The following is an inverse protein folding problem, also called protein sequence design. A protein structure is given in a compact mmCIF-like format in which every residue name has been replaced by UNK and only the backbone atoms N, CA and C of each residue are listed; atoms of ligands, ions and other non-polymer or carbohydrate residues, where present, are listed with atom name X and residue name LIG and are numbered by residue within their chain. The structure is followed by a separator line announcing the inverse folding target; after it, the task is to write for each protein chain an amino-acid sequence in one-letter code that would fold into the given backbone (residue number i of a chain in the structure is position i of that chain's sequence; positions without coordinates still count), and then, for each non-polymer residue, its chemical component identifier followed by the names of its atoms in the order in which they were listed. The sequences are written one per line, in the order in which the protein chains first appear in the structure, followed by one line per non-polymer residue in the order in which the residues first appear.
data_IF_182538875220
#
_entry.id   IF_182538875220
#
_cell.length_a   1.000
_cell.length_b   1.000
_cell.length_c   1.000
_cell.angle_alpha   90.00
_cell.angle_beta   90.00
_cell.angle_gamma   90.00
#
_symmetry.space_group_name_H-M   'P 1'
#
loop_
_entity.id
_entity.type
_entity.pdbx_description
1 polymer ?
#
# COMPACT_ATOMS: atom_id res chain seq x y z
N UNK A 1 6.34 27.60 -2.71
CA UNK A 1 6.99 28.18 -3.69
C UNK A 1 7.17 27.23 -4.88
N UNK A 2 6.65 27.84 -6.29
CA UNK A 2 6.51 26.88 -7.57
C UNK A 2 8.27 26.66 -7.70
N UNK A 3 8.67 25.00 -8.10
CA UNK A 3 9.78 24.92 -9.02
C UNK A 3 9.33 24.43 -10.00
N UNK A 4 9.62 25.49 -11.04
CA UNK A 4 9.21 24.57 -12.50
C UNK A 4 10.06 23.07 -13.09
N UNK A 5 11.31 23.02 -12.37
CA UNK A 5 11.58 21.65 -12.82
C UNK A 5 11.23 20.36 -12.20
N UNK A 6 10.34 20.63 -11.03
CA UNK A 6 10.01 19.69 -10.46
C UNK A 6 8.43 19.40 -11.22
N UNK A 7 7.93 19.69 -12.02
CA UNK A 7 6.79 20.17 -13.12
C UNK A 7 7.14 19.48 -14.53
N UNK A 8 6.47 18.63 -14.90
CA UNK A 8 6.41 18.24 -16.45
C UNK A 8 5.23 19.05 -17.41
N UNK A 9 5.58 19.57 -18.03
CA UNK A 9 4.66 19.98 -19.70
C UNK A 9 3.25 19.31 -19.39
N UNK A 10 2.31 19.65 -19.69
CA UNK A 10 0.88 18.65 -19.98
C UNK A 10 1.26 18.37 -21.34
N UNK A 11 0.91 16.93 -21.16
CA UNK A 11 0.89 16.01 -22.05
C UNK A 11 0.03 16.56 -23.74
N UNK A 12 -0.03 16.88 -24.92
CA UNK A 12 -1.12 17.33 -25.91
C UNK A 12 -1.59 15.92 -26.50
N UNK A 13 -1.21 14.83 -25.79
CA UNK A 13 -2.26 13.41 -26.35
C UNK A 13 -3.36 13.39 -25.28
N UNK A 14 -4.46 12.70 -26.06
CA UNK A 14 -5.76 12.54 -26.00
C UNK A 14 -5.78 11.65 -24.59
N UNK A 15 -6.94 11.47 -24.30
CA UNK A 15 -6.84 10.55 -22.98
C UNK A 15 -7.35 9.02 -23.77
N UNK A 16 -6.41 8.25 -23.95
CA UNK A 16 -6.54 6.84 -24.08
C UNK A 16 -6.71 5.93 -23.16
N UNK A 17 -8.33 5.29 -22.85
CA UNK A 17 -8.65 4.63 -21.25
C UNK A 17 -8.00 3.32 -21.56
N UNK A 18 -7.56 2.63 -23.02
CA UNK A 18 -7.13 1.20 -23.03
C UNK A 18 -5.19 1.49 -22.59
N UNK A 19 -4.77 2.88 -22.70
CA UNK A 19 -3.46 3.19 -22.29
C UNK A 19 -3.42 2.69 -20.61
N UNK A 20 -4.12 3.75 -19.76
CA UNK A 20 -4.06 3.70 -18.74
C UNK A 20 -4.39 2.26 -18.50
N UNK A 21 -5.35 1.86 -18.89
CA UNK A 21 -5.57 0.11 -18.13
C UNK A 21 -4.18 -0.73 -18.18
N UNK A 22 -3.45 -0.65 -19.48
CA UNK A 22 -2.12 -1.00 -19.41
C UNK A 22 -1.25 -0.70 -18.43
N UNK A 23 -0.96 0.44 -18.02
CA UNK A 23 -0.32 1.49 -17.25
C UNK A 23 -0.62 0.44 -15.98
N UNK A 24 -2.26 1.03 -15.59
CA UNK A 24 -2.52 0.13 -14.10
C UNK A 24 -2.34 -1.37 -13.62
N UNK A 25 -2.24 -1.86 -15.19
CA UNK A 25 -1.70 -3.62 -15.21
C UNK A 25 -0.60 -3.80 -14.47
N UNK A 26 0.05 -2.73 -15.43
CA UNK A 26 1.94 -3.10 -15.32
C UNK A 26 2.55 -2.22 -13.90
N UNK A 27 1.65 -1.58 -13.27
CA UNK A 27 2.24 -0.99 -11.98
C UNK A 27 1.65 -2.22 -10.94
N UNK A 28 0.63 -2.41 -10.83
CA UNK A 28 0.02 -3.29 -9.93
C UNK A 28 0.61 -4.71 -10.53
N UNK A 29 1.27 -5.51 -11.51
CA UNK A 29 2.17 -6.50 -11.32
C UNK A 29 3.57 -6.18 -10.80
N UNK A 30 3.89 -5.41 -11.17
CA UNK A 30 5.36 -4.78 -10.57
C UNK A 30 5.44 -5.01 -8.95
N UNK A 31 4.09 -3.92 -8.64
CA UNK A 31 4.17 -4.60 -7.04
C UNK A 31 3.80 -5.61 -6.56
N UNK A 32 3.32 -6.89 -7.11
CA UNK A 32 3.41 -8.06 -6.57
C UNK A 32 4.38 -8.42 -6.60
N UNK A 33 5.11 -8.73 -7.72
CA UNK A 33 6.90 -9.18 -7.88
C UNK A 33 7.55 -8.81 -6.93
N UNK A 34 7.59 -7.36 -6.49
CA UNK A 34 8.30 -7.05 -5.53
C UNK A 34 7.96 -7.21 -4.36
N UNK A 35 6.67 -7.96 -3.92
CA UNK A 35 6.46 -8.45 -2.98
C UNK A 35 7.49 -9.29 -2.15
N UNK A 36 7.76 -9.21 -1.00
CA UNK A 36 8.67 -9.75 -0.47
C UNK A 36 8.16 -10.73 1.19
N UNK A 37 8.33 -11.83 1.19
CA UNK A 37 7.61 -12.78 2.34
C UNK A 37 7.91 -12.06 4.18
N UNK A 38 9.11 -11.33 3.97
CA UNK A 38 10.22 -10.97 5.19
C UNK A 38 9.81 -9.69 5.56
N UNK A 39 10.08 -8.68 4.03
CA UNK A 39 9.87 -7.31 4.56
C UNK A 39 8.89 -6.42 3.65
N UNK A 40 7.70 -6.64 3.32
CA UNK A 40 6.70 -6.57 2.13
C UNK A 40 7.08 -6.07 1.17
N UNK A 41 7.56 -4.45 1.31
CA UNK A 41 7.06 -3.53 0.53
C UNK A 41 8.65 -2.54 0.97
N UNK A 42 10.13 -2.29 0.48
CA UNK A 42 10.90 -1.22 1.06
C UNK A 42 10.16 0.30 1.11
N UNK A 43 11.29 0.36 1.82
CA UNK A 43 11.06 2.15 2.18
C UNK A 43 12.05 2.63 0.99
N UNK A 44 11.26 3.95 0.23
CA UNK A 44 11.52 4.59 -0.56
C UNK A 44 12.55 5.29 0.35
N UNK A 45 14.30 5.52 -0.09
CA UNK A 45 15.03 5.88 0.14
C UNK A 45 14.91 7.59 1.09
N UNK A 46 14.34 8.16 0.05
CA UNK A 46 13.50 9.56 0.00
C UNK A 46 12.62 9.71 1.86
N UNK A 47 12.10 8.60 1.81
CA UNK A 47 10.99 8.28 3.14
C UNK A 47 11.11 8.14 3.94
N UNK A 48 12.74 7.75 4.40
CA UNK A 48 13.54 6.90 5.66
C UNK A 48 13.41 8.62 6.49
N UNK A 49 12.17 8.91 7.15
CA UNK A 49 12.45 9.83 8.02
C UNK A 49 11.81 9.47 9.50
N UNK A 50 11.28 8.51 9.63
CA UNK A 50 10.99 8.09 10.87
C UNK A 50 11.96 6.82 11.30
N UNK A 51 11.97 7.76 12.78
CA UNK A 51 12.95 6.72 13.84
C UNK A 51 12.11 5.87 14.86
N UNK A 52 12.24 4.73 14.73
CA UNK A 52 13.72 3.87 14.68
C UNK A 52 13.51 3.24 12.80
N UNK A 53 15.01 3.33 12.65
CA UNK A 53 14.78 2.69 11.11
C UNK A 53 14.27 1.35 11.40
N UNK A 54 12.67 1.02 10.97
CA UNK A 54 12.19 -0.10 10.11
C UNK A 54 12.84 -0.79 8.64
N UNK A 55 12.43 -1.68 8.27
CA UNK A 55 12.96 -2.14 6.59
C UNK A 55 11.86 -1.95 5.88
N UNK A 56 10.83 -2.04 6.86
CA UNK A 56 9.27 -1.33 5.89
C UNK A 56 8.47 -0.93 6.81
N UNK A 57 7.22 -0.10 6.16
CA UNK A 57 6.32 0.54 7.06
C UNK A 57 5.42 -0.19 6.45
N UNK A 58 4.41 -0.74 7.90
CA UNK A 58 3.07 -1.49 7.62
C UNK A 58 1.70 -0.64 8.04
N UNK A 59 1.95 0.56 8.23
CA UNK A 59 0.74 1.48 8.45
C UNK A 59 0.13 1.65 7.31
N UNK A 60 -1.31 2.28 7.19
CA UNK A 60 -2.41 2.99 5.87
C UNK A 60 -1.39 3.54 4.84
N UNK A 61 -0.72 4.67 5.49
CA UNK A 61 -0.46 6.54 4.49
C UNK A 61 0.62 5.65 3.66
N UNK A 62 1.74 5.19 4.57
CA UNK A 62 2.98 4.88 3.19
C UNK A 62 3.41 3.56 3.79
N UNK A 63 2.81 2.62 4.02
CA UNK A 63 3.01 1.28 3.78
C UNK A 63 2.21 0.38 3.67
N UNK A 64 3.07 -1.22 4.07
CA UNK A 64 2.24 -1.96 3.35
C UNK A 64 0.63 -2.31 3.46
N UNK A 65 -0.18 -2.11 4.40
CA UNK A 65 -1.36 -1.87 4.52
C UNK A 65 -2.36 -1.09 3.56
N UNK A 66 -1.53 0.39 2.96
CA UNK A 66 -1.92 0.87 1.69
C UNK A 66 -1.79 0.32 0.49
N UNK A 67 -0.71 -0.46 0.28
CA UNK A 67 -0.54 -1.36 -0.83
C UNK A 67 -1.61 -2.67 -0.79
N UNK A 68 -1.52 -2.78 0.02
CA UNK A 68 -2.97 -4.07 0.13
C UNK A 68 -4.12 -3.63 -0.33
N UNK A 69 -4.30 -2.39 0.39
CA UNK A 69 -5.78 -2.02 0.03
C UNK A 69 -6.25 -1.50 -1.03
N UNK A 70 -5.21 -0.61 -1.76
CA UNK A 70 -4.92 -0.35 -3.28
C UNK A 70 -5.05 -1.40 -4.12
N UNK A 71 -4.17 -2.71 -4.16
CA UNK A 71 -4.40 -3.94 -4.66
C UNK A 71 -6.12 -4.78 -4.67
N UNK A 72 -6.35 -4.58 -3.63
CA UNK A 72 -7.61 -4.98 -3.24
C UNK A 72 -8.70 -4.13 -3.92
N UNK A 73 -8.86 -2.98 -4.22
CA UNK A 73 -9.39 -1.66 -4.41
C UNK A 73 -9.27 -2.16 -6.17
N UNK A 74 -8.14 -2.15 -6.67
CA UNK A 74 -7.94 -2.53 -7.96
C UNK A 74 -8.22 -3.79 -8.62
N UNK A 75 -8.60 -4.73 -7.41
CA UNK A 75 -9.09 -5.83 -7.84
C UNK A 75 -10.91 -5.80 -7.94
N UNK A 76 -11.34 -5.53 -6.99
CA UNK A 76 -12.77 -4.82 -7.25
C UNK A 76 -13.43 -4.47 -8.13
N UNK A 77 -12.72 -3.49 -8.41
CA UNK A 77 -12.49 -2.68 -9.84
C UNK A 77 -12.59 -2.96 -11.27
N UNK A 78 -11.70 -4.22 -11.21
CA UNK A 78 -11.87 -5.08 -12.44
C UNK A 78 -10.89 -4.57 -13.31
N UNK A 79 -9.88 -3.34 -12.50
CA UNK A 79 -8.98 -3.04 -13.31
C UNK A 79 -7.49 -4.17 -13.51
N UNK A 80 -7.31 -4.63 -12.49
CA UNK A 80 -6.45 -5.63 -12.40
C UNK A 80 -7.12 -7.24 -12.30
N UNK A 81 -6.15 -8.17 -12.67
CA UNK A 81 -6.06 -9.70 -11.83
C UNK A 81 -5.02 -9.63 -10.58
N UNK A 82 -5.14 -10.64 -9.80
CA UNK A 82 -4.56 -10.71 -8.39
C UNK A 82 -3.91 -11.88 -8.09
N UNK A 83 -2.83 -12.71 -7.77
CA UNK A 83 -2.60 -13.29 -7.23
C UNK A 83 -2.23 -13.68 -5.71
N UNK A 84 -2.75 -12.50 -5.32
CA UNK A 84 -1.95 -12.39 -3.56
C UNK A 84 -3.43 -12.67 -2.92
N UNK A 85 -3.05 -13.79 -1.87
CA UNK A 85 -3.67 -13.80 -1.18
C UNK A 85 -3.83 -12.49 -0.09
N UNK A 86 -4.72 -10.93 -0.18
CA UNK A 86 -4.30 -9.99 0.87
C UNK A 86 -5.06 -10.53 2.37
N UNK A 87 -6.30 -11.17 2.54
CA UNK A 87 -6.57 -11.63 3.17
C UNK A 87 -5.43 -12.16 4.73
N UNK A 88 -4.96 -12.75 4.30
CA UNK A 88 -3.78 -13.48 4.90
C UNK A 88 -2.26 -12.37 5.05
N UNK A 89 -2.13 -11.68 4.09
CA UNK A 89 -1.07 -10.78 4.30
C UNK A 89 -1.79 -9.29 5.30
N UNK A 90 -3.27 -8.84 5.12
CA UNK A 90 -2.94 -8.25 5.77
C UNK A 90 -3.39 -8.60 7.46
N UNK A 91 -3.28 -9.83 7.82
CA UNK A 91 -3.40 -10.08 9.21
C UNK A 91 -1.81 -10.64 9.33
N UNK A 92 -0.97 -11.06 8.45
CA UNK A 92 0.51 -10.80 8.96
C UNK A 92 1.21 -9.47 9.38
N UNK A 93 0.51 -8.59 8.43
CA UNK A 93 1.04 -7.39 8.66
C UNK A 93 0.60 -6.60 10.02
N UNK A 94 -0.57 -7.14 10.06
CA UNK A 94 -1.23 -6.26 11.54
C UNK A 94 -0.25 -7.06 12.59
N UNK A 95 0.11 -8.36 12.55
CA UNK A 95 0.73 -8.75 13.64
C UNK A 95 2.21 -8.74 13.77
N UNK A 96 3.00 -8.67 12.29
CA UNK A 96 4.66 -7.69 12.17
C UNK A 96 4.45 -6.33 13.24
N UNK A 97 3.42 -5.72 12.90
CA UNK A 97 3.02 -3.99 13.44
C UNK A 97 2.99 -4.00 14.80
N UNK A 98 2.55 -4.98 15.27
CA UNK A 98 2.22 -4.99 17.10
C UNK A 98 3.64 -5.61 17.68
N UNK A 99 4.38 -6.50 17.00
CA UNK A 99 5.54 -6.98 17.63
C UNK A 99 6.64 -5.81 16.73
N UNK A 100 7.13 -5.21 15.96
CA UNK A 100 8.06 -4.06 15.17
C UNK A 100 7.15 -2.80 15.07
N UNK A 101 6.21 -2.13 15.25
CA UNK A 101 5.63 -0.64 14.93
C UNK A 101 6.12 0.15 14.26
N UNK A 102 5.97 0.82 13.54
CA UNK A 102 6.60 2.06 12.49
C UNK A 102 7.26 2.86 13.64
N UNK A 103 6.44 3.70 14.19
CA UNK A 103 7.03 4.87 14.96
C UNK A 103 7.57 4.04 16.33
N UNK A 104 7.94 3.03 16.48
CA UNK A 104 8.40 2.19 17.88
C UNK A 104 7.75 2.20 19.08
N UNK A 105 6.58 2.44 18.75
CA UNK A 105 5.20 2.13 19.53
C UNK A 105 3.67 1.68 18.86
N UNK A 106 2.76 1.16 19.13
CA UNK A 106 1.45 0.84 18.50
C UNK A 106 0.70 2.24 19.07
N UNK A 107 0.34 2.70 17.90
CA UNK A 107 -0.14 4.00 17.65
C UNK A 107 -1.67 3.92 17.69
N UNK A 108 -2.99 4.13 17.95
CA UNK A 108 -4.25 3.87 17.27
C UNK A 108 -4.39 4.79 16.11
N UNK A 109 -3.81 5.62 15.24
CA UNK A 109 -3.55 6.42 14.53
C UNK A 109 -4.15 5.62 13.10
N UNK A 110 -5.01 6.68 12.09
CA UNK A 110 -5.30 6.12 11.21
C UNK A 110 -4.01 6.32 9.51
N UNK A 111 -3.47 7.69 10.09
CA UNK A 111 -2.32 8.33 9.07
C UNK A 111 -0.82 7.08 9.61
N UNK A 112 -0.31 6.78 10.60
CA UNK A 112 0.82 5.86 11.33
C UNK A 112 0.47 5.29 11.90
N UNK A 113 -0.36 4.16 12.24
CA UNK A 113 -1.26 3.42 13.06
C UNK A 113 -1.87 2.30 13.04
N UNK A 114 -2.20 1.54 13.85
CA UNK A 114 -2.74 0.34 13.56
C UNK A 114 -4.19 0.60 13.28
N UNK A 115 -5.02 1.58 13.84
CA UNK A 115 -6.42 1.46 12.93
C UNK A 115 -6.76 1.38 11.32
N UNK A 116 -5.46 2.25 10.86
CA UNK A 116 -5.49 2.02 9.40
C UNK A 116 -5.44 0.92 9.11
N UNK A 117 -4.35 -0.41 9.57
CA UNK A 117 -4.25 -1.54 9.52
C UNK A 117 -5.47 -2.52 9.61
N UNK A 118 -6.24 -2.03 10.76
CA UNK A 118 -7.55 -2.63 11.21
C UNK A 118 -8.28 -2.82 10.37
N UNK A 119 -8.64 -1.65 9.66
CA UNK A 119 -9.62 -1.15 8.83
C UNK A 119 -9.39 -2.03 7.58
N UNK A 120 -8.80 -2.04 6.80
CA UNK A 120 -8.19 -3.19 5.92
C UNK A 120 -8.53 -4.44 6.18
N UNK A 121 -8.02 -5.04 7.57
CA UNK A 121 -8.47 -5.92 7.92
C UNK A 121 -9.83 -6.53 8.06
N UNK A 122 -10.53 -5.67 8.25
CA UNK A 122 -12.12 -5.87 8.65
C UNK A 122 -12.29 -6.17 7.00
N UNK A 123 -12.25 -4.96 6.41
CA UNK A 123 -12.44 -4.87 4.66
C UNK A 123 -12.45 -6.00 3.83
N UNK A 124 -11.04 -6.41 3.95
CA UNK A 124 -11.12 -8.05 3.23
C UNK A 124 -11.45 -9.28 4.15
N UNK A 125 -11.47 -9.17 4.96
CA UNK A 125 -12.20 -10.13 6.45
C UNK A 125 -13.59 -9.49 6.87
N UNK A 126 -14.93 -9.42 6.55
CA UNK A 126 -15.70 -9.21 7.61
C UNK A 126 -16.41 -10.04 8.06
N UNK A 127 -16.71 -9.94 9.51
CA UNK A 127 -16.72 -10.75 10.34
C UNK A 127 -18.30 -11.23 10.25
N UNK A 128 -18.67 -12.09 9.42
CA UNK A 128 -20.18 -12.93 9.53
C UNK A 128 -20.78 -12.26 10.42
N UNK A 129 -22.21 -11.12 10.22
CA UNK A 129 -22.89 -10.21 10.95
C UNK A 129 -23.80 -11.89 11.47
N UNK A 130 -23.62 -12.16 13.06
CA UNK A 130 -24.59 -12.71 13.85
C UNK A 130 -25.64 -12.29 13.90
#
# INVERSE_FOLDING_TARGET
MYQPRRHETLAASTWDKAQVRTVIEAIARDTEQQWDQQTYWPIHPLDRDLPPPVPAYMSLYCGAAGVVWALHYLHQAQAISLDLDLAALISRIHQTYLQAPDTGRVVPSFFLGEVGIALVRWRLCPFEAV
#
